data_IF_851628636058
#
_entry.id   IF_851628636058
#
_cell.length_a   1.000
_cell.length_b   1.000
_cell.length_c   1.000
_cell.angle_alpha   90.00
_cell.angle_beta   90.00
_cell.angle_gamma   90.00
#
_symmetry.space_group_name_H-M   'P 1'
#
loop_
_entity.id
_entity.type
_entity.pdbx_description
1 polymer ?
#
# COMPACT_ATOMS: atom_id res chain seq x y z
N UNK A 1 -3.46 -3.00 -5.53
CA UNK A 1 -4.46 -4.48 -4.99
C UNK A 1 -4.95 -3.58 -3.83
N UNK A 2 -5.61 -4.47 -3.16
CA UNK A 2 -6.59 -3.59 -2.01
C UNK A 2 -5.13 -3.94 -0.71
N UNK A 3 -4.09 -4.37 -0.60
CA UNK A 3 -3.36 -3.99 0.43
C UNK A 3 -3.39 -5.31 1.58
N UNK A 4 -4.14 -5.74 1.42
CA UNK A 4 -4.84 -6.97 2.44
C UNK A 4 -3.36 -7.83 2.87
N UNK A 5 -3.28 -8.42 2.23
CA UNK A 5 -1.36 -9.38 2.49
C UNK A 5 -0.91 -8.68 3.34
N UNK A 6 -0.44 -6.87 2.91
CA UNK A 6 0.63 -6.50 4.13
C UNK A 6 -0.02 -5.75 5.04
N UNK A 7 -1.32 -5.98 5.39
CA UNK A 7 -1.70 -5.96 6.40
C UNK A 7 -1.92 -7.39 7.58
N UNK A 8 -2.03 -8.62 7.10
CA UNK A 8 -1.94 -9.89 7.18
C UNK A 8 -0.50 -9.90 7.65
N UNK A 9 0.83 -9.40 7.02
CA UNK A 9 2.16 -9.07 7.77
C UNK A 9 2.11 -8.48 8.70
N UNK A 10 1.73 -7.13 8.69
CA UNK A 10 1.90 -6.05 9.75
C UNK A 10 1.47 -6.87 11.11
N UNK A 11 -0.03 -7.22 11.18
CA UNK A 11 -0.01 -8.15 12.12
C UNK A 11 0.39 -8.86 12.70
N UNK A 12 1.06 -10.01 11.93
CA UNK A 12 2.11 -10.98 12.50
C UNK A 12 3.45 -10.04 13.08
N UNK A 13 3.79 -9.49 12.53
CA UNK A 13 5.21 -8.87 13.05
C UNK A 13 4.96 -8.12 14.53
N UNK A 14 3.64 -7.12 14.86
CA UNK A 14 2.97 -6.54 16.06
C UNK A 14 2.61 -7.63 16.77
N UNK A 15 2.44 -8.99 16.40
CA UNK A 15 2.31 -10.21 17.47
C UNK A 15 3.54 -10.28 17.94
N UNK A 16 4.43 -10.55 17.28
CA UNK A 16 5.84 -10.85 17.90
C UNK A 16 6.64 -9.48 18.57
N UNK A 17 5.65 -8.45 18.91
CA UNK A 17 6.25 -7.36 19.86
C UNK A 17 7.08 -6.29 18.75
N UNK A 18 7.01 -6.30 17.86
CA UNK A 18 7.51 -5.49 17.07
C UNK A 18 6.62 -4.35 16.72
N UNK A 19 7.45 -2.76 15.96
CA UNK A 19 6.72 -2.17 15.69
C UNK A 19 6.59 -1.70 14.11
N UNK A 20 5.59 -0.88 13.53
CA UNK A 20 6.04 -1.20 12.36
C UNK A 20 5.86 0.42 12.53
N UNK A 21 7.18 1.14 11.64
CA UNK A 21 7.45 2.57 11.73
C UNK A 21 6.54 2.91 10.25
N UNK A 22 6.80 1.91 8.98
CA UNK A 22 5.86 2.29 7.99
C UNK A 22 6.27 1.07 7.38
N UNK A 23 5.54 1.49 6.09
CA UNK A 23 4.70 0.29 5.08
C UNK A 23 5.30 0.89 3.35
N UNK A 24 6.17 0.40 3.19
CA UNK A 24 7.02 1.07 2.26
C UNK A 24 6.58 0.06 0.74
N UNK A 25 5.79 0.64 -0.72
CA UNK A 25 6.39 0.10 -1.60
C UNK A 25 6.77 0.68 -2.80
N UNK A 26 7.24 -0.41 -3.78
CA UNK A 26 7.59 -0.16 -5.11
C UNK A 26 6.66 0.85 -6.23
N UNK A 27 5.80 -0.01 -6.15
CA UNK A 27 4.74 0.82 -7.00
C UNK A 27 3.44 0.97 -6.12
N UNK A 28 2.22 1.67 -6.00
CA UNK A 28 1.38 2.25 -5.91
C UNK A 28 -0.01 2.07 -6.94
N UNK A 29 -0.55 0.94 -7.40
CA UNK A 29 -1.04 0.98 -8.32
C UNK A 29 -2.32 1.84 -8.29
N UNK A 30 -2.68 2.24 -7.19
CA UNK A 30 -3.88 3.44 -6.79
C UNK A 30 -5.39 2.52 -7.14
N UNK A 31 -4.82 1.74 -6.59
CA UNK A 31 -6.38 0.04 -6.79
C UNK A 31 -7.17 0.45 -5.13
N UNK A 32 -6.60 1.28 -4.26
CA UNK A 32 -7.09 1.43 -2.97
C UNK A 32 -6.06 0.48 -1.63
N UNK A 33 -5.02 0.17 -1.94
CA UNK A 33 -4.20 -0.25 -0.92
C UNK A 33 -3.46 0.80 -0.11
N UNK A 34 -3.57 1.82 -0.51
CA UNK A 34 -3.16 3.30 0.30
C UNK A 34 -4.00 3.57 1.62
N UNK A 35 -5.27 3.34 1.03
CA UNK A 35 -6.50 4.10 1.18
C UNK A 35 -6.95 2.89 2.45
N UNK A 36 -6.81 1.95 2.68
CA UNK A 36 -6.92 0.27 3.12
C UNK A 36 -5.86 0.36 4.26
N UNK A 37 -4.40 0.51 3.94
CA UNK A 37 -3.35 0.75 4.97
C UNK A 37 -3.12 1.87 5.88
N UNK A 38 -3.72 3.24 5.39
CA UNK A 38 -3.60 4.35 6.18
C UNK A 38 -4.77 4.43 7.34
N UNK A 39 -5.78 3.62 6.78
CA UNK A 39 -7.02 3.51 7.67
C UNK A 39 -6.89 2.47 8.67
N UNK A 40 -5.61 1.20 8.68
CA UNK A 40 -5.57 0.80 10.10
C UNK A 40 -4.53 1.33 10.40
N UNK A 41 -4.17 2.79 9.79
CA UNK A 41 -3.21 3.38 11.13
C UNK A 41 -1.54 3.16 10.63
N UNK A 42 -1.51 2.77 9.45
CA UNK A 42 -0.09 2.65 9.10
C UNK A 42 0.65 3.57 8.50
N UNK A 43 1.31 4.41 8.73
CA UNK A 43 2.13 4.93 7.80
C UNK A 43 2.60 4.41 6.17
N UNK A 44 1.92 4.83 4.88
CA UNK A 44 2.09 4.15 3.51
C UNK A 44 3.00 5.20 2.71
N UNK A 45 4.41 4.23 2.27
CA UNK A 45 4.48 5.05 1.34
C UNK A 45 4.72 4.42 0.08
N UNK A 46 5.33 4.90 -1.01
CA UNK A 46 5.46 4.51 -2.05
C UNK A 46 6.22 5.25 -3.21
N UNK A 47 7.66 4.26 -3.66
CA UNK A 47 8.42 5.36 -4.57
C UNK A 47 7.76 5.72 -6.12
N UNK A 48 6.49 4.79 -6.24
CA UNK A 48 6.21 4.98 -7.74
C UNK A 48 4.65 5.24 -7.67
N UNK A 49 3.83 5.92 -8.24
CA UNK A 49 2.39 5.67 -8.64
C UNK A 49 2.37 5.14 -9.96
N UNK A 50 1.00 4.28 -9.97
CA UNK A 50 0.45 3.77 -11.44
C UNK A 50 0.82 5.17 -12.56
N UNK A 51 0.75 6.79 -12.00
CA UNK A 51 0.38 7.87 -12.72
C UNK A 51 1.69 8.13 -12.90
N UNK A 52 2.95 8.20 -12.04
CA UNK A 52 4.28 8.51 -12.13
C UNK A 52 4.80 7.52 -13.56
N UNK A 53 4.39 6.34 -13.75
CA UNK A 53 4.89 5.32 -15.04
C UNK A 53 4.02 5.37 -16.56
N UNK A 54 3.46 7.01 -16.17
CA UNK A 54 2.41 7.06 -17.32
C UNK A 54 0.80 5.81 -17.44
N UNK A 55 0.89 4.77 -16.70
CA UNK A 55 -0.61 3.88 -16.64
C UNK A 55 -1.31 4.68 -15.94
N UNK A 56 -2.33 5.21 -16.67
CA UNK A 56 -3.57 6.04 -16.47
C UNK A 56 -4.57 4.79 -16.63
N UNK A 57 -5.59 4.31 -16.09
CA UNK A 57 -6.95 3.77 -16.78
C UNK A 57 -7.00 4.24 -18.27
N UNK A 58 -7.14 3.22 -19.39
CA UNK A 58 -7.24 3.37 -20.23
C UNK A 58 -8.33 4.53 -20.97
N UNK A 59 -8.35 5.21 -21.56
CA UNK A 59 -8.97 6.57 -22.24
C UNK A 59 -10.39 5.48 -22.85
N UNK A 60 -11.24 5.53 -22.37
CA UNK A 60 -12.16 4.39 -23.03
C UNK A 60 -12.84 4.38 -24.35
N UNK A 61 -12.16 3.67 -25.52
CA UNK A 61 -12.21 3.86 -26.45
C UNK A 61 -13.20 3.50 -27.00
#
# INVERSE_FOLDING_TARGET
TTGVQVLEAAATIEESGATIDAIIAVIDRQEGARENIESAGYNFISLFTSSDLGITEAATK
#
